data_IF_356063805650
#
_entry.id   IF_356063805650
#
_cell.length_a   1.000
_cell.length_b   1.000
_cell.length_c   1.000
_cell.angle_alpha   90.00
_cell.angle_beta   90.00
_cell.angle_gamma   90.00
#
_symmetry.space_group_name_H-M   'P 1'
#
loop_
_entity.id
_entity.type
_entity.pdbx_description
1 polymer ?
#
# COMPACT_ATOMS: atom_id res chain seq x y z
N UNK A 1 6.66 3.20 6.16
CA UNK A 1 6.38 1.38 5.50
C UNK A 1 5.97 1.83 4.03
N UNK A 2 6.03 1.07 3.48
CA UNK A 2 5.05 0.86 2.04
C UNK A 2 4.45 -0.84 1.98
N UNK A 3 3.19 -0.46 1.36
CA UNK A 3 2.79 -1.77 1.51
C UNK A 3 2.03 -2.03 -0.23
N UNK A 4 2.25 -2.97 -0.40
CA UNK A 4 2.14 -3.69 -1.98
C UNK A 4 1.10 -5.11 -1.43
N UNK A 5 0.08 -5.52 -2.50
CA UNK A 5 -0.42 -6.44 -2.24
C UNK A 5 0.25 -7.70 -3.77
N UNK A 6 1.09 -7.48 -4.38
CA UNK A 6 2.02 -8.07 -4.98
C UNK A 6 3.68 -7.24 -5.30
N UNK A 7 4.42 -8.31 -5.65
CA UNK A 7 5.80 -8.19 -5.77
C UNK A 7 6.43 -8.76 -7.54
N UNK A 8 5.91 -7.92 -8.06
CA UNK A 8 6.00 -8.50 -9.44
C UNK A 8 6.47 -6.72 -10.81
N UNK A 9 7.12 -7.05 -11.86
CA UNK A 9 7.67 -5.87 -12.66
C UNK A 9 6.73 -5.07 -13.22
N UNK A 10 5.32 -4.94 -12.95
CA UNK A 10 4.18 -3.99 -13.43
C UNK A 10 4.52 -2.69 -12.65
N UNK A 11 3.61 -1.51 -13.11
CA UNK A 11 3.71 -0.44 -13.20
C UNK A 11 3.86 0.18 -11.50
N UNK A 12 2.54 -0.48 -10.82
CA UNK A 12 2.51 -0.04 -9.58
C UNK A 12 3.76 -0.53 -8.31
N UNK A 13 4.00 -1.62 -8.30
CA UNK A 13 4.80 -2.22 -7.93
C UNK A 13 6.27 -1.33 -8.12
N UNK A 14 7.17 -0.98 -9.82
CA UNK A 14 8.13 -0.55 -10.15
C UNK A 14 8.06 1.16 -9.45
N UNK A 15 7.04 1.70 -9.63
CA UNK A 15 6.90 3.15 -9.22
C UNK A 15 6.68 3.39 -7.68
N UNK A 16 6.40 2.53 -6.84
CA UNK A 16 6.82 2.34 -5.55
C UNK A 16 7.81 1.86 -5.11
N UNK A 17 8.86 1.27 -5.87
CA UNK A 17 9.89 0.89 -5.54
C UNK A 17 10.79 2.37 -5.94
N UNK A 18 10.70 2.55 -7.09
CA UNK A 18 11.36 4.05 -7.47
C UNK A 18 11.03 5.11 -6.02
N UNK A 19 10.10 5.31 -5.57
CA UNK A 19 9.88 6.37 -4.31
C UNK A 19 10.60 5.62 -3.11
N UNK A 20 10.78 4.29 -2.96
CA UNK A 20 11.67 3.39 -1.96
C UNK A 20 12.71 4.41 -2.04
N UNK A 21 13.46 3.84 -3.23
CA UNK A 21 14.78 4.37 -3.27
C UNK A 21 14.98 6.11 -3.14
N UNK A 22 14.16 6.96 -3.90
CA UNK A 22 14.15 8.64 -3.64
C UNK A 22 14.18 8.47 -1.67
N UNK A 23 13.30 7.55 -1.33
CA UNK A 23 13.06 8.09 0.27
C UNK A 23 14.40 8.02 0.60
N UNK A 24 15.10 6.63 0.68
CA UNK A 24 16.30 6.08 1.14
C UNK A 24 17.75 7.23 0.70
N UNK A 25 17.20 7.72 -0.36
CA UNK A 25 18.38 8.77 -0.55
C UNK A 25 18.31 10.11 0.39
N UNK A 26 17.24 10.55 0.52
CA UNK A 26 16.99 11.33 1.95
C UNK A 26 17.40 10.92 3.13
N UNK A 27 17.34 10.05 3.34
CA UNK A 27 18.01 9.05 4.84
C UNK A 27 16.78 8.53 6.05
N UNK A 28 15.33 8.62 4.81
CA UNK A 28 14.21 7.80 5.64
C UNK A 28 14.79 6.10 5.96
N UNK A 29 14.08 5.67 6.74
CA UNK A 29 14.24 4.35 6.73
C UNK A 29 12.77 3.62 6.32
N UNK A 30 13.25 2.59 5.26
CA UNK A 30 12.05 2.23 4.66
C UNK A 30 11.99 0.56 4.61
N UNK A 31 10.58 -0.05 5.17
CA UNK A 31 10.55 -1.12 5.18
C UNK A 31 9.07 -1.44 4.07
N UNK A 32 9.36 -2.22 3.31
CA UNK A 32 8.52 -2.95 2.09
C UNK A 32 7.85 -4.03 2.92
N UNK A 33 6.55 -3.83 2.80
CA UNK A 33 5.71 -5.55 3.24
C UNK A 33 4.80 -5.64 1.60
N UNK A 34 4.63 -7.14 1.70
CA UNK A 34 4.39 -7.82 0.17
C UNK A 34 3.77 -9.06 1.26
N UNK A 35 1.92 -8.94 0.41
CA UNK A 35 1.35 -10.13 0.73
C UNK A 35 1.44 -11.14 -0.07
N UNK A 36 2.21 -11.42 -1.33
CA UNK A 36 2.67 -12.70 -2.10
C UNK A 36 4.09 -12.45 -2.11
N UNK A 37 4.88 -13.47 -1.59
CA UNK A 37 5.93 -14.14 -1.89
C UNK A 37 5.35 -15.31 -2.69
N UNK A 38 5.73 -15.41 -4.08
CA UNK A 38 5.57 -16.57 -4.70
C UNK A 38 6.64 -17.92 -3.91
N UNK A 39 5.60 -18.96 -3.58
CA UNK A 39 6.59 -20.11 -3.40
C UNK A 39 7.32 -20.68 -4.44
N UNK A 40 7.93 -20.38 -4.48
CA UNK A 40 9.09 -21.23 -5.53
C UNK A 40 10.24 -19.47 -6.22
N UNK A 41 11.27 -20.09 -6.41
CA UNK A 41 12.42 -19.12 -7.14
C UNK A 41 11.81 -18.70 -8.11
N UNK A 42 10.60 -17.28 -8.08
CA UNK A 42 10.57 -16.64 -9.62
C UNK A 42 11.46 -15.95 -9.90
N UNK A 43 11.98 -15.83 -10.66
CA UNK A 43 13.46 -15.19 -11.08
C UNK A 43 13.16 -13.53 -10.68
N UNK A 44 12.35 -13.25 -11.22
CA UNK A 44 11.54 -11.81 -11.13
C UNK A 44 11.50 -11.20 -9.96
N UNK A 45 10.55 -12.20 -8.98
CA UNK A 45 10.74 -11.51 -7.81
C UNK A 45 11.95 -10.73 -6.62
N UNK A 46 12.43 -12.45 -7.25
CA UNK A 46 13.92 -12.66 -6.36
C UNK A 46 14.25 -11.22 -6.97
N UNK A 47 14.98 -10.88 -8.13
CA UNK A 47 15.35 -9.42 -8.80
C UNK A 47 15.04 -8.13 -8.09
N UNK A 48 13.55 -8.22 -7.52
CA UNK A 48 13.04 -7.10 -7.24
C UNK A 48 13.52 -6.80 -5.97
N UNK A 49 13.31 -8.35 -5.50
CA UNK A 49 13.68 -8.09 -3.85
C UNK A 49 15.35 -7.92 -3.77
N UNK A 50 16.20 -8.47 -4.27
CA UNK A 50 17.55 -7.68 -4.35
C UNK A 50 17.75 -6.40 -4.70
N UNK A 51 17.24 -5.87 -5.67
CA UNK A 51 17.10 -4.67 -5.97
C UNK A 51 16.85 -3.58 -4.83
N UNK A 52 15.64 -3.81 -4.61
CA UNK A 52 15.36 -2.86 -2.90
C UNK A 52 16.39 -3.42 -1.55
N UNK A 53 16.80 -4.45 -1.50
CA UNK A 53 18.00 -4.79 -0.57
C UNK A 53 19.23 -4.14 -0.73
N UNK A 54 19.38 -4.32 -2.14
CA UNK A 54 20.74 -3.62 -2.16
C UNK A 54 20.81 -1.94 -2.26
N UNK A 55 19.85 -1.26 -2.32
CA UNK A 55 19.53 0.00 -2.08
C UNK A 55 18.58 0.66 -0.12
N UNK A 56 18.80 -0.52 0.39
CA UNK A 56 19.10 -0.59 1.87
C UNK A 56 17.73 -0.46 2.40
N UNK A 57 15.88 -1.28 1.33
CA UNK A 57 14.96 -1.14 1.61
C UNK A 57 14.53 -2.74 2.00
N UNK A 58 14.04 -2.65 3.59
CA UNK A 58 13.89 -3.95 4.19
C UNK A 58 12.41 -4.35 3.13
N UNK A 59 12.96 -5.33 3.30
CA UNK A 59 11.48 -6.65 3.03
C UNK A 59 11.23 -7.63 3.59
N UNK A 60 9.98 -7.50 3.92
CA UNK A 60 8.92 -8.32 5.09
C UNK A 60 8.20 -8.65 4.65
N UNK A 61 7.27 -9.76 5.31
CA UNK A 61 6.23 -10.70 5.26
C UNK A 61 5.28 -9.45 5.12
N UNK A 62 4.12 -9.61 4.62
CA UNK A 62 2.95 -8.70 5.49
C UNK A 62 1.79 -9.55 5.99
N UNK A 63 2.02 -10.27 7.04
CA UNK A 63 1.76 -10.86 8.13
C UNK A 63 2.61 -11.25 9.73
N UNK A 64 1.67 -11.08 10.30
CA UNK A 64 2.59 -11.92 11.42
C UNK A 64 2.88 -10.61 12.42
N UNK A 65 3.24 -10.92 13.48
CA UNK A 65 3.19 -9.63 14.48
C UNK A 65 4.58 -8.41 14.11
N UNK A 66 5.39 -8.86 13.25
CA UNK A 66 6.62 -8.11 12.49
C UNK A 66 5.92 -6.76 12.29
N UNK A 67 5.11 -7.22 10.78
CA UNK A 67 4.22 -6.62 10.22
C UNK A 67 3.01 -5.64 11.14
N UNK A 68 2.62 -5.60 12.12
CA UNK A 68 1.81 -5.08 12.91
C UNK A 68 2.28 -3.51 13.71
N UNK A 69 3.47 -4.57 14.28
CA UNK A 69 4.12 -3.43 14.85
C UNK A 69 5.37 -2.79 14.09
N UNK A 70 5.65 -3.01 12.82
CA UNK A 70 6.34 -2.01 12.11
C UNK A 70 5.15 -1.15 11.64
N UNK A 71 3.86 -1.35 11.29
CA UNK A 71 2.65 -0.27 11.01
C UNK A 71 2.54 0.73 11.99
N UNK A 72 2.53 -0.09 13.23
CA UNK A 72 2.51 0.78 14.63
C UNK A 72 3.54 2.00 14.57
N UNK A 73 4.81 1.63 14.40
CA UNK A 73 5.98 2.66 14.58
C UNK A 73 5.96 3.51 13.43
N UNK A 74 5.80 3.02 12.13
CA UNK A 74 5.79 3.79 10.96
C UNK A 74 4.98 5.54 11.59
N UNK A 75 6.15 6.34 11.05
CA UNK A 75 5.95 7.99 10.98
C UNK A 75 4.82 7.79 9.51
N UNK A 76 4.88 7.10 8.50
CA UNK A 76 4.36 7.40 7.27
C UNK A 76 3.65 5.97 6.87
N UNK A 77 2.60 5.56 6.24
CA UNK A 77 2.14 3.84 5.73
C UNK A 77 1.88 4.66 4.43
N UNK A 78 2.32 3.94 3.16
CA UNK A 78 1.75 4.11 1.79
C UNK A 78 1.41 3.08 1.93
N UNK A 79 -0.24 3.17 1.29
CA UNK A 79 -0.69 1.69 0.64
C UNK A 79 -0.54 2.02 -0.65
N UNK A 80 0.09 1.08 -1.23
CA UNK A 80 -0.28 1.14 -2.87
C UNK A 80 -1.15 0.37 -3.38
N UNK A 81 -2.00 1.30 -4.43
CA UNK A 81 -3.29 0.42 -4.65
C UNK A 81 -4.19 0.30 -3.74
N UNK A 82 -5.20 0.34 -4.61
CA UNK A 82 -6.71 -0.37 -3.80
C UNK A 82 -7.13 -1.21 -3.06
N UNK A 83 -6.12 -2.30 -3.81
CA UNK A 83 -6.36 -3.86 -3.28
C UNK A 83 -5.48 -3.62 -1.88
N UNK A 84 -4.60 -2.94 -1.82
CA UNK A 84 -3.50 -2.85 -0.57
C UNK A 84 -4.70 -2.28 0.89
N UNK A 85 -5.91 -2.22 0.32
CA UNK A 85 -6.77 -1.54 1.70
C UNK A 85 -7.34 -2.96 2.06
N UNK A 86 -7.20 -4.21 1.72
CA UNK A 86 -7.46 -5.34 2.43
C UNK A 86 -6.59 -6.00 3.18
N UNK A 87 -5.49 -5.45 3.09
CA UNK A 87 -4.30 -5.19 4.09
C UNK A 87 -4.60 -4.74 5.59
N UNK A 88 -5.39 -4.30 5.86
CA UNK A 88 -5.73 -3.44 7.05
C UNK A 88 -6.56 -4.31 8.05
N UNK A 89 -7.79 -5.06 7.43
CA UNK A 89 -8.50 -5.56 8.10
C UNK A 89 -8.13 -6.78 8.27
N UNK A 90 -7.51 -7.91 7.43
CA UNK A 90 -6.61 -8.76 7.05
C UNK A 90 -5.67 -9.13 8.64
N UNK A 91 -4.79 -7.93 8.82
CA UNK A 91 -3.52 -7.71 9.09
C UNK A 91 -3.23 -6.89 10.51
N UNK A 92 -3.83 -5.71 10.85
CA UNK A 92 -3.77 -4.96 11.71
C UNK A 92 -4.84 -4.96 12.61
N UNK A 93 -6.22 -5.23 12.37
CA UNK A 93 -7.21 -6.13 12.86
C UNK A 93 -7.83 -5.07 13.83
N UNK A 94 -7.34 -4.82 15.19
CA UNK A 94 -8.00 -3.74 16.16
C UNK A 94 -7.01 -3.00 16.08
N UNK A 95 -6.24 -2.96 15.64
CA UNK A 95 -5.46 -1.57 15.08
C UNK A 95 -5.31 -1.03 14.03
N UNK A 96 -6.38 -1.05 13.46
CA UNK A 96 -6.18 -0.49 12.22
C UNK A 96 -6.67 1.20 12.99
N UNK A 97 -7.53 1.62 13.65
CA UNK A 97 -7.77 3.00 13.86
C UNK A 97 -6.29 3.77 14.39
N UNK A 98 -5.51 3.28 14.63
CA UNK A 98 -4.22 3.67 15.34
C UNK A 98 -2.85 4.29 13.78
N UNK A 99 -3.26 3.55 13.14
CA UNK A 99 -2.50 3.60 12.01
C UNK A 99 -3.56 4.46 10.66
N UNK A 100 -4.48 4.87 10.27
CA UNK A 100 -5.12 5.55 9.51
C UNK A 100 -4.60 6.68 9.27
N UNK A 101 -4.55 7.79 10.66
CA UNK A 101 -3.89 8.89 10.42
C UNK A 101 -2.65 9.11 9.86
N UNK A 102 -1.47 7.72 9.85
CA UNK A 102 -0.52 7.85 9.35
C UNK A 102 -0.44 7.26 7.62
N UNK A 103 -1.54 7.15 7.15
CA UNK A 103 -1.84 6.46 6.15
C UNK A 103 -2.04 7.01 4.49
N UNK A 104 -1.00 7.87 3.73
CA UNK A 104 -1.28 7.97 2.44
C UNK A 104 -1.38 6.99 1.36
N UNK A 105 -2.44 7.23 0.77
CA UNK A 105 -3.09 6.13 0.10
C UNK A 105 -2.94 6.19 -1.24
N UNK A 106 -1.93 5.65 -2.26
CA UNK A 106 -1.62 5.81 -3.57
C UNK A 106 -2.61 4.96 -4.30
N UNK A 107 -3.37 5.00 -5.02
CA UNK A 107 -4.19 4.84 -6.13
C UNK A 107 -4.33 5.29 -7.51
N UNK A 108 -4.05 3.83 -8.68
CA UNK A 108 -3.65 4.04 -9.49
C UNK A 108 -4.45 3.85 -10.70
N UNK A 109 -5.57 2.57 -10.15
CA UNK A 109 -6.73 2.27 -10.44
C UNK A 109 -7.63 2.94 -11.19
N UNK A 110 -8.25 3.35 -12.24
CA UNK A 110 -9.62 3.56 -12.52
C UNK A 110 -10.59 2.91 -13.32
N UNK A 111 -11.09 1.59 -12.44
CA UNK A 111 -11.70 0.56 -12.54
C UNK A 111 -12.51 0.19 -11.92
N UNK A 112 -14.24 -0.08 -12.46
CA UNK A 112 -15.02 -0.46 -10.81
C UNK A 112 -14.78 -1.78 -10.28
N UNK A 113 -14.39 -2.48 -10.38
CA UNK A 113 -14.12 -4.15 -9.78
C UNK A 113 -13.14 -3.52 -8.82
N UNK A 114 -12.51 -2.71 -8.66
CA UNK A 114 -11.41 -2.09 -7.51
C UNK A 114 -12.46 -1.48 -6.35
N UNK A 115 -13.52 -1.14 -6.89
CA UNK A 115 -14.11 -0.54 -5.81
C UNK A 115 -15.00 -0.52 -4.89
N UNK A 116 -14.55 -2.28 -4.56
CA UNK A 116 -14.88 -2.91 -3.62
C UNK A 116 -15.09 -2.44 -1.97
N UNK A 117 -16.08 -2.55 -1.50
CA UNK A 117 -15.77 -2.31 0.02
C UNK A 117 -14.64 -2.38 0.89
N UNK A 118 -14.34 -3.97 0.49
CA UNK A 118 -13.50 -4.59 1.30
C UNK A 118 -11.67 -3.66 1.29
N UNK A 119 -11.96 -3.18 -0.11
CA UNK A 119 -10.64 -2.52 -0.42
C UNK A 119 -11.08 -0.91 0.03
N UNK A 120 -11.98 -0.31 0.23
CA UNK A 120 -11.50 1.42 0.18
C UNK A 120 -12.79 1.33 1.19
N UNK A 121 -13.06 0.69 1.89
CA UNK A 121 -14.12 1.03 2.80
C UNK A 121 -13.06 2.15 4.12
N UNK A 122 -11.59 2.12 4.28
CA UNK A 122 -10.83 3.08 5.21
C UNK A 122 -10.86 4.27 4.49
N UNK A 123 -11.08 4.58 3.10
CA UNK A 123 -10.27 5.47 2.60
C UNK A 123 -10.96 6.95 3.08
N UNK A 124 -11.92 7.06 3.42
CA UNK A 124 -12.48 8.37 4.17
C UNK A 124 -11.79 8.73 5.13
N UNK A 125 -10.48 7.82 5.89
CA UNK A 125 -9.93 7.94 7.42
C UNK A 125 -8.77 7.90 7.39
N UNK A 126 -8.35 7.78 6.67
CA UNK A 126 -6.55 8.43 5.90
C UNK A 126 -6.19 9.75 5.81
N UNK A 127 -5.02 9.83 5.87
CA UNK A 127 -4.16 11.07 6.10
C UNK A 127 -4.51 12.13 4.71
N UNK A 128 -4.31 11.49 3.96
CA UNK A 128 -4.66 11.82 2.38
C UNK A 128 -4.46 10.38 0.96
N UNK A 129 -5.00 10.95 0.00
CA UNK A 129 -5.17 10.23 -1.12
C UNK A 129 -4.38 10.96 -1.91
N UNK A 130 -3.74 9.82 -2.54
CA UNK A 130 -2.73 10.85 -3.69
C UNK A 130 -2.96 9.72 -5.27
N UNK A 131 -3.32 10.59 -6.09
CA UNK A 131 -4.10 9.93 -7.59
C UNK A 131 -2.96 9.96 -8.77
N UNK A 132 -2.78 9.55 -9.34
CA UNK A 132 -2.17 10.08 -10.26
C UNK A 132 -2.27 11.02 -11.67
N UNK A 133 -4.24 11.35 -11.63
CA UNK A 133 -4.74 11.98 -12.55
C UNK A 133 -6.17 12.74 -12.05
N UNK A 134 -6.22 13.63 -12.56
CA UNK A 134 -7.48 14.78 -12.12
C UNK A 134 -8.69 13.55 -12.42
N UNK A 135 -8.89 13.02 -13.98
CA UNK A 135 -9.96 12.14 -14.18
C UNK A 135 -10.01 10.92 -13.07
N UNK A 136 -8.63 10.41 -12.58
CA UNK A 136 -9.06 9.61 -11.68
C UNK A 136 -9.76 9.68 -10.49
N UNK A 137 -8.74 11.09 -9.81
CA UNK A 137 -9.61 11.51 -8.67
C UNK A 137 -11.55 12.15 -8.87
N UNK A 138 -11.87 12.33 -10.13
CA UNK A 138 -13.19 12.68 -9.98
C UNK A 138 -14.13 11.22 -10.37
N UNK A 139 -12.92 10.22 -10.97
CA UNK A 139 -13.71 8.96 -11.08
C UNK A 139 -14.01 8.08 -9.51
N UNK A 140 -12.98 8.33 -8.60
CA UNK A 140 -12.78 8.27 -7.31
C UNK A 140 -13.65 8.90 -6.29
N UNK A 141 -13.97 10.13 -6.57
CA UNK A 141 -15.05 11.03 -5.94
C UNK A 141 -16.00 10.81 -5.99
N UNK A 142 -16.57 10.49 -7.16
CA UNK A 142 -17.98 9.81 -7.48
C UNK A 142 -18.53 8.98 -6.95
N UNK A 143 -17.77 7.79 -7.17
CA UNK A 143 -17.72 6.36 -6.29
C UNK A 143 -17.61 5.94 -5.60
N UNK A 144 -16.97 6.92 -4.57
CA UNK A 144 -16.53 6.97 -2.89
C UNK A 144 -17.71 7.48 -2.22
N UNK A 145 -18.35 8.31 -3.30
CA UNK A 145 -19.45 8.84 -2.68
C UNK A 145 -20.65 8.25 -2.98
N UNK A 146 -20.56 7.22 -4.02
CA UNK A 146 -22.21 6.72 -4.38
C UNK A 146 -22.49 5.46 -3.37
N UNK A 147 -20.89 4.88 -2.89
CA UNK A 147 -20.52 3.72 -2.26
C UNK A 147 -20.92 4.10 -0.93
N UNK A 148 -19.87 4.98 -0.27
CA UNK A 148 -19.48 5.39 0.92
C UNK A 148 -21.26 6.17 1.92
N UNK A 149 -22.14 6.33 1.15
CA UNK A 149 -23.07 7.31 1.54
C UNK A 149 -23.77 6.58 2.28
N UNK A 150 -23.85 5.15 2.41
CA UNK A 150 -24.63 3.98 3.66
C UNK A 150 -23.48 3.55 4.48
N UNK A 151 -22.51 4.01 5.21
CA UNK A 151 -21.52 3.67 5.97
C UNK A 151 -21.57 4.90 6.91
N UNK A 152 -22.09 5.91 7.22
CA UNK A 152 -22.52 7.00 7.75
C UNK A 152 -23.40 6.67 9.33
#
# INVERSE_FOLDING_TARGET
LLVSHELSLSGGPLLLMELAFLLRQVGCQVVWITNQRPEGTNDVSYSLEHKMLNHGVQVLPARGQEAIETALKADLVILNTAVAGKWLDAVLKDNVPQVLPKILWWIHEMRGHYFKLEYVKHLPLVAGAMIDSHITVEYWKTRTHDRLKYVQ
#
